data_IF_178640228197
#
_entry.id   IF_178640228197
#
_cell.length_a   1.000
_cell.length_b   1.000
_cell.length_c   1.000
_cell.angle_alpha   90.00
_cell.angle_beta   90.00
_cell.angle_gamma   90.00
#
_symmetry.space_group_name_H-M   'P 1'
#
loop_
_entity.id
_entity.type
_entity.pdbx_description
1 polymer ?
#
# COMPACT_ATOMS: atom_id res chain seq x y z
N UNK A 1 -26.44 10.14 31.61
CA UNK A 1 -26.99 10.49 30.39
C UNK A 1 -25.45 9.40 29.15
N UNK A 2 -26.58 9.33 28.38
CA UNK A 2 -26.24 8.61 26.96
C UNK A 2 -24.98 8.85 26.29
N UNK A 3 -23.56 8.40 26.01
CA UNK A 3 -22.72 8.52 24.96
C UNK A 3 -22.68 7.60 24.25
N UNK A 4 -23.24 7.99 22.81
CA UNK A 4 -23.80 6.53 21.84
C UNK A 4 -22.63 6.72 21.62
N UNK A 5 -22.44 5.12 20.26
CA UNK A 5 -21.43 4.49 20.14
C UNK A 5 -21.44 5.52 18.62
N UNK A 6 -19.72 5.53 18.60
CA UNK A 6 -19.52 5.88 17.03
C UNK A 6 -18.37 4.80 16.41
N UNK A 7 -19.19 3.74 15.40
CA UNK A 7 -18.51 3.82 13.99
C UNK A 7 -17.43 4.58 13.34
N UNK A 8 -16.33 4.37 13.60
CA UNK A 8 -15.72 5.64 12.47
C UNK A 8 -15.20 4.56 11.28
N UNK A 9 -15.92 4.32 10.23
CA UNK A 9 -15.34 4.69 8.73
C UNK A 9 -14.69 4.42 8.62
N UNK A 10 -13.00 4.18 7.72
CA UNK A 10 -12.32 4.52 7.02
C UNK A 10 -12.86 5.00 6.04
N UNK A 11 -12.93 5.74 5.79
CA UNK A 11 -13.05 6.43 4.13
C UNK A 11 -11.75 7.31 3.73
N UNK A 12 -11.34 6.53 2.42
CA UNK A 12 -10.37 6.73 1.87
C UNK A 12 -10.65 6.81 0.04
N UNK A 13 -11.02 8.61 0.15
CA UNK A 13 -11.21 8.76 -1.26
C UNK A 13 -9.82 9.24 -2.17
N UNK A 14 -10.05 8.29 -3.24
CA UNK A 14 -9.13 8.15 -4.52
C UNK A 14 -9.41 9.17 -5.90
N UNK A 15 -9.03 9.95 -5.96
CA UNK A 15 -8.86 9.88 -8.17
C UNK A 15 -7.77 9.40 -8.19
N UNK A 16 -8.13 8.25 -8.93
CA UNK A 16 -6.91 7.98 -9.91
C UNK A 16 -6.80 8.38 -11.69
N UNK A 17 -5.97 9.77 -11.48
CA UNK A 17 -5.18 10.27 -12.66
C UNK A 17 -4.95 9.99 -13.63
N UNK A 18 -5.46 8.37 -14.07
CA UNK A 18 -5.28 7.57 -15.74
C UNK A 18 -4.34 8.78 -16.57
N UNK A 19 -3.37 8.53 -17.09
CA UNK A 19 -3.27 9.56 -18.52
C UNK A 19 -3.29 8.36 -19.45
N UNK A 20 -3.87 8.05 -20.53
CA UNK A 20 -4.28 7.39 -21.35
C UNK A 20 -2.89 7.38 -21.87
N UNK A 21 -2.20 6.40 -22.29
CA UNK A 21 -1.20 5.74 -23.12
C UNK A 21 -1.11 4.10 -22.81
N UNK A 22 -1.39 3.65 -24.03
CA UNK A 22 -1.96 2.45 -24.64
C UNK A 22 -2.97 1.14 -23.89
N UNK A 23 -3.25 0.75 -24.50
CA UNK A 23 -4.14 -0.76 -24.36
C UNK A 23 -2.89 -2.38 -24.02
N UNK A 24 -3.48 -2.15 -22.55
CA UNK A 24 -2.60 -3.39 -21.85
C UNK A 24 -3.29 -4.87 -23.24
N UNK A 25 -2.47 -5.46 -23.56
CA UNK A 25 -2.74 -6.66 -24.35
C UNK A 25 -3.92 -7.82 -23.48
N UNK A 26 -5.07 -7.48 -23.21
CA UNK A 26 -6.18 -8.25 -22.89
C UNK A 26 -5.95 -9.71 -23.47
N UNK A 27 -5.32 -10.78 -22.95
CA UNK A 27 -5.60 -12.23 -23.10
C UNK A 27 -7.38 -11.87 -23.42
N UNK A 28 -8.38 -12.68 -24.68
CA UNK A 28 -9.34 -12.34 -24.57
C UNK A 28 -9.60 -13.85 -23.44
N UNK A 29 -10.89 -12.92 -23.44
CA UNK A 29 -11.84 -13.24 -21.93
C UNK A 29 -11.59 -13.04 -20.21
N UNK A 30 -10.92 -12.17 -20.25
CA UNK A 30 -10.23 -10.99 -18.74
C UNK A 30 -11.31 -9.93 -18.62
N UNK A 31 -12.21 -10.19 -18.25
CA UNK A 31 -12.95 -9.29 -18.07
C UNK A 31 -12.59 -8.84 -16.39
N UNK A 32 -12.14 -9.36 -15.96
CA UNK A 32 -11.40 -9.12 -14.28
C UNK A 32 -10.13 -8.08 -14.74
N UNK A 33 -10.68 -6.70 -15.18
CA UNK A 33 -9.54 -5.61 -14.88
C UNK A 33 -9.66 -5.78 -13.24
N UNK A 34 -9.32 -6.10 -12.45
CA UNK A 34 -9.29 -6.35 -11.10
C UNK A 34 -8.45 -6.22 -10.16
N UNK A 35 -7.42 -4.75 -10.26
CA UNK A 35 -6.69 -4.61 -9.83
C UNK A 35 -5.93 -5.22 -8.54
N UNK A 36 -7.21 -5.79 -7.27
CA UNK A 36 -7.32 -6.13 -5.98
C UNK A 36 -8.01 -5.25 -5.35
N UNK A 37 -8.04 -5.25 -4.22
CA UNK A 37 -8.28 -4.22 -2.68
C UNK A 37 -7.29 -3.18 -2.97
N UNK A 38 -7.96 -1.76 -2.00
CA UNK A 38 -6.93 -0.58 -2.12
C UNK A 38 -5.46 -1.05 -1.50
N UNK A 39 -5.50 -2.22 -1.09
CA UNK A 39 -3.76 -2.11 -0.11
C UNK A 39 -3.52 -3.42 -0.92
N UNK A 40 -4.01 -3.96 -1.71
CA UNK A 40 -2.93 -4.72 -2.42
C UNK A 40 -1.09 -4.93 -3.46
N UNK A 41 -0.27 -5.46 -2.78
CA UNK A 41 0.98 -4.26 -3.43
C UNK A 41 0.77 -4.38 -5.05
N UNK A 42 1.07 -2.97 -6.06
CA UNK A 42 1.01 -3.22 -7.32
C UNK A 42 2.23 -4.17 -7.67
N UNK A 43 1.36 -5.20 -8.34
CA UNK A 43 2.66 -5.76 -9.35
C UNK A 43 3.10 -5.31 -10.45
N UNK A 44 4.32 -4.89 -11.06
CA UNK A 44 5.14 -4.72 -12.00
C UNK A 44 4.18 -3.79 -12.57
N UNK A 45 5.08 -2.65 -13.50
CA UNK A 45 3.88 -2.04 -14.30
C UNK A 45 3.93 -2.86 -15.86
N UNK A 46 3.22 -3.81 -16.06
CA UNK A 46 3.28 -3.99 -17.66
C UNK A 46 4.08 -4.06 -18.87
N UNK A 47 3.99 -2.62 -19.16
CA UNK A 47 5.00 -1.93 -19.90
C UNK A 47 6.20 -1.04 -19.05
N UNK A 48 7.41 -0.99 -19.89
CA UNK A 48 8.66 -0.07 -20.14
C UNK A 48 8.02 1.19 -20.21
N UNK A 49 8.23 1.75 -19.58
CA UNK A 49 8.00 3.62 -20.10
C UNK A 49 6.49 3.77 -19.16
N UNK A 50 5.68 2.80 -18.63
CA UNK A 50 4.43 3.33 -18.01
C UNK A 50 4.99 4.38 -16.80
N UNK A 51 4.41 5.07 -16.30
CA UNK A 51 3.90 5.64 -15.40
C UNK A 51 2.65 5.94 -14.54
N UNK A 52 3.31 5.44 -13.17
CA UNK A 52 1.56 5.11 -12.63
C UNK A 52 1.68 6.41 -11.11
N UNK A 53 0.69 7.19 -10.56
CA UNK A 53 0.48 7.89 -9.38
C UNK A 53 -0.79 7.44 -9.07
N UNK A 54 -0.57 7.36 -7.62
CA UNK A 54 -1.97 6.92 -6.98
C UNK A 54 -1.93 7.84 -5.54
N UNK A 55 -2.87 8.81 -5.16
CA UNK A 55 -2.85 9.13 -3.96
C UNK A 55 -3.55 8.94 -3.29
N UNK A 56 -3.37 8.77 -1.60
CA UNK A 56 -4.04 8.43 -0.61
C UNK A 56 -4.13 9.62 0.15
N UNK A 57 -5.00 9.67 1.25
CA UNK A 57 -5.50 10.39 1.94
C UNK A 57 -6.36 9.34 3.45
N UNK A 58 -5.34 9.45 4.58
CA UNK A 58 -5.50 8.20 5.63
C UNK A 58 -5.60 9.27 7.07
N UNK A 59 -6.90 8.50 7.81
CA UNK A 59 -6.80 9.68 9.15
C UNK A 59 -6.14 8.13 10.24
N UNK A 60 -5.18 8.51 11.00
CA UNK A 60 -4.92 7.76 12.45
C UNK A 60 -5.66 8.26 13.19
N UNK A 61 -6.28 7.17 14.36
CA UNK A 61 -7.01 7.39 15.17
C UNK A 61 -6.81 6.07 15.82
N UNK A 62 -5.71 6.25 16.95
CA UNK A 62 -5.46 4.85 17.77
C UNK A 62 -6.13 4.88 18.94
N UNK A 63 -6.66 3.48 19.31
CA UNK A 63 -7.66 3.67 20.43
C UNK A 63 -7.15 3.08 21.95
N UNK A 64 -6.09 1.84 21.91
CA UNK A 64 -5.32 1.11 22.32
C UNK A 64 -4.51 1.10 22.25
N UNK A 65 -3.44 -0.15 22.82
CA UNK A 65 -2.35 -0.76 22.66
C UNK A 65 -2.07 -2.08 23.29
N UNK A 66 -1.72 -2.89 23.19
CA UNK A 66 -1.82 -4.40 23.43
C UNK A 66 -0.32 -4.93 24.07
N UNK A 67 -0.14 -4.95 25.20
CA UNK A 67 0.94 -5.88 26.43
C UNK A 67 1.34 -6.64 25.96
N UNK A 68 2.23 -7.07 26.24
CA UNK A 68 3.39 -8.20 26.22
C UNK A 68 2.85 -9.57 26.43
N UNK A 69 1.52 -9.46 27.15
CA UNK A 69 0.57 -11.08 27.53
C UNK A 69 -0.28 -10.99 26.46
N UNK A 70 -0.42 -10.13 25.71
CA UNK A 70 -1.85 -10.33 24.92
C UNK A 70 -2.90 -9.09 25.68
N UNK A 71 -2.99 -8.37 26.81
CA UNK A 71 -3.90 -7.58 27.94
C UNK A 71 -4.00 -6.55 26.81
N UNK A 72 -5.44 -6.26 26.63
CA UNK A 72 -5.88 -5.04 25.88
C UNK A 72 -5.73 -3.55 26.99
N UNK A 73 -4.93 -1.94 26.14
CA UNK A 73 -4.84 -1.37 26.95
C UNK A 73 -5.16 -0.08 26.47
N UNK A 74 -6.38 0.64 26.86
CA UNK A 74 -7.21 1.57 26.42
C UNK A 74 -6.10 3.13 26.49
N UNK A 75 -5.54 3.42 25.24
CA UNK A 75 -5.40 5.29 25.28
C UNK A 75 -5.75 6.19 25.13
N UNK A 76 -6.70 6.72 26.10
CA UNK A 76 -7.18 7.72 26.23
C UNK A 76 -6.01 8.76 25.68
N UNK A 77 -6.65 9.93 25.14
CA UNK A 77 -6.22 11.41 24.44
C UNK A 77 -4.84 11.04 23.70
N UNK A 78 -4.69 9.95 23.01
CA UNK A 78 -3.56 9.59 22.34
C UNK A 78 -3.53 10.42 21.37
N UNK A 79 -2.35 10.77 20.31
CA UNK A 79 -1.72 11.51 18.96
C UNK A 79 -3.30 10.70 18.03
N UNK A 80 -3.60 11.90 17.23
CA UNK A 80 -4.48 11.43 16.32
C UNK A 80 -3.75 11.97 15.00
N UNK A 81 -3.74 11.67 13.64
CA UNK A 81 -3.15 12.56 13.01
C UNK A 81 -3.99 11.81 11.10
N UNK A 82 -3.71 12.50 10.34
CA UNK A 82 -4.49 12.93 8.79
C UNK A 82 -2.47 12.95 8.17
N UNK A 83 -2.79 11.81 6.77
CA UNK A 83 -1.59 11.67 6.33
C UNK A 83 -2.35 11.59 4.73
N UNK A 84 -1.34 12.33 3.97
CA UNK A 84 -1.13 12.30 2.35
C UNK A 84 0.07 11.20 1.84
N UNK A 85 -0.17 10.27 1.04
CA UNK A 85 0.98 9.27 0.21
C UNK A 85 0.22 9.30 -1.00
N UNK A 86 1.79 9.39 -1.62
CA UNK A 86 1.15 9.28 -3.27
C UNK A 86 2.34 8.32 -3.79
N UNK A 87 1.89 7.21 -3.95
CA UNK A 87 2.28 6.20 -4.72
C UNK A 87 3.16 6.98 -6.55
N UNK A 88 4.41 6.58 -6.59
CA UNK A 88 5.22 7.20 -7.78
C UNK A 88 5.74 5.81 -8.51
N UNK A 89 5.65 5.71 -9.28
CA UNK A 89 5.65 4.12 -9.94
C UNK A 89 6.22 4.38 -11.58
N UNK A 90 7.19 3.80 -11.51
CA UNK A 90 7.61 3.88 -12.94
C UNK A 90 8.06 2.41 -13.68
N UNK A 91 8.04 1.83 -14.60
CA UNK A 91 8.03 0.58 -15.45
C UNK A 91 9.49 0.93 -16.29
N UNK A 92 10.72 0.29 -15.71
CA UNK A 92 11.83 0.09 -16.22
C UNK A 92 12.01 -0.56 -17.71
N UNK A 93 11.00 -1.98 -17.01
CA UNK A 93 10.77 -2.87 -17.89
C UNK A 93 9.60 -3.26 -18.25
N UNK A 94 9.29 -4.20 -19.12
CA UNK A 94 7.25 -4.90 -18.95
C UNK A 94 8.00 -5.69 -17.26
N UNK A 95 8.46 -5.93 -16.66
CA UNK A 95 8.97 -7.02 -15.91
C UNK A 95 9.09 -6.40 -14.28
N UNK A 96 10.15 -5.15 -14.59
CA UNK A 96 10.88 -4.39 -13.57
C UNK A 96 10.35 -3.47 -13.18
N UNK A 97 9.62 -2.79 -12.28
CA UNK A 97 9.40 -1.49 -11.80
C UNK A 97 9.84 -0.70 -10.59
N UNK A 98 10.00 0.35 -10.39
CA UNK A 98 10.79 1.76 -9.31
C UNK A 98 9.57 2.19 -8.73
N UNK A 99 9.28 2.19 -7.44
CA UNK A 99 8.02 2.98 -7.00
C UNK A 99 8.96 4.11 -5.77
N UNK A 100 8.55 4.88 -5.55
CA UNK A 100 8.72 5.78 -4.16
C UNK A 100 7.17 6.49 -3.41
N UNK A 101 6.99 6.45 -2.45
CA UNK A 101 6.01 6.29 -1.70
C UNK A 101 5.97 7.89 -0.55
N UNK A 102 6.29 9.11 -1.66
CA UNK A 102 6.21 10.15 -0.49
C UNK A 102 5.21 10.31 0.31
N UNK A 103 5.76 10.95 1.60
CA UNK A 103 4.21 11.38 2.55
C UNK A 103 4.55 11.99 3.46
N UNK A 104 3.45 13.53 3.11
CA UNK A 104 2.93 14.16 4.62
C UNK A 104 2.13 13.54 5.36
N UNK A 105 2.52 13.95 6.85
CA UNK A 105 1.67 14.07 8.05
C UNK A 105 1.33 15.17 8.85
N UNK A 106 -0.21 15.13 9.32
CA UNK A 106 -0.57 16.35 10.24
C UNK A 106 -0.80 15.75 11.43
N UNK A 107 -0.52 16.02 12.44
CA UNK A 107 -0.50 15.30 13.86
C UNK A 107 -1.54 16.19 15.12
N UNK A 108 -2.43 16.12 15.92
CA UNK A 108 -2.98 16.21 16.89
C UNK A 108 -3.37 15.52 17.66
N UNK A 109 -3.38 16.35 19.27
CA UNK A 109 -3.78 15.55 20.27
C UNK A 109 -4.79 16.31 21.37
N UNK A 110 -5.67 15.94 21.93
CA UNK A 110 -6.39 17.04 22.43
C UNK A 110 -6.15 18.24 23.25
N UNK A 111 -5.09 17.54 24.31
CA UNK A 111 -4.36 18.49 25.20
C UNK A 111 -3.12 18.97 24.66
N UNK A 112 -3.20 19.19 23.28
CA UNK A 112 -1.56 19.41 23.08
C UNK A 112 -1.77 20.56 21.88
N UNK A 113 -0.39 21.28 21.68
CA UNK A 113 -0.47 22.01 20.24
C UNK A 113 -0.20 20.87 19.07
N UNK A 114 -0.99 21.21 17.96
CA UNK A 114 -0.90 19.84 17.14
C UNK A 114 0.19 20.52 16.29
N UNK A 115 0.98 19.32 15.57
CA UNK A 115 2.17 19.46 14.67
C UNK A 115 1.94 20.74 13.38
N UNK A 116 3.23 21.53 12.66
CA UNK A 116 2.71 21.52 11.43
C UNK A 116 3.07 20.33 10.51
N UNK A 117 2.42 19.83 8.90
CA UNK A 117 3.15 19.41 8.57
C UNK A 117 4.65 19.01 7.99
N UNK A 118 4.39 17.78 8.19
CA UNK A 118 6.27 16.98 8.55
C UNK A 118 5.73 15.94 7.26
N UNK A 119 7.21 15.30 6.59
CA UNK A 119 7.68 14.44 5.70
C UNK A 119 7.70 13.48 6.84
N UNK A 120 7.84 11.97 6.17
CA UNK A 120 7.63 11.05 6.78
C UNK A 120 8.99 10.47 6.57
N UNK A 121 8.99 9.31 6.52
CA UNK A 121 10.59 8.58 6.11
C UNK A 121 10.15 8.27 4.72
N UNK A 122 10.48 8.47 3.40
CA UNK A 122 10.71 8.22 2.15
C UNK A 122 11.20 6.77 1.83
N UNK A 123 9.87 6.29 0.87
CA UNK A 123 10.19 4.64 0.97
C UNK A 123 10.84 4.44 -0.84
N UNK A 124 11.74 4.34 -0.89
CA UNK A 124 11.82 3.63 -2.27
C UNK A 124 11.96 2.43 -2.33
N UNK A 125 11.24 1.51 -3.75
CA UNK A 125 11.29 0.10 -4.22
C UNK A 125 11.51 -0.29 -5.39
N UNK A 126 12.38 -1.19 -5.44
CA UNK A 126 12.33 -1.93 -6.50
C UNK A 126 11.82 -3.16 -6.81
N UNK A 127 10.79 -3.44 -7.87
CA UNK A 127 10.31 -4.89 -7.82
C UNK A 127 10.09 -5.28 -8.73
N UNK A 128 10.30 -6.62 -9.24
CA UNK A 128 10.03 -7.23 -10.61
C UNK A 128 9.64 -8.93 -10.33
N UNK A 129 9.21 -9.11 -11.55
CA UNK A 129 8.48 -10.68 -11.35
C UNK A 129 9.70 -11.43 -11.43
N UNK A 130 9.76 -12.38 -10.69
CA UNK A 130 10.61 -13.70 -10.47
C UNK A 130 9.99 -14.76 -11.24
N UNK A 131 8.41 -15.23 -11.44
CA UNK A 131 8.24 -16.72 -11.89
C UNK A 131 6.64 -15.85 -12.78
N UNK A 132 6.35 -16.26 -13.63
CA UNK A 132 5.42 -15.99 -14.65
C UNK A 132 5.13 -17.32 -15.13
N UNK A 133 4.25 -17.88 -15.03
CA UNK A 133 3.72 -19.43 -15.19
C UNK A 133 2.47 -19.78 -15.22
N UNK A 134 2.58 -20.72 -16.17
CA UNK A 134 0.52 -20.81 -16.65
C UNK A 134 0.96 -22.40 -17.36
N UNK A 135 -0.11 -22.91 -16.15
CA UNK A 135 -0.14 -24.48 -16.44
C UNK A 135 -1.82 -25.15 -16.96
N UNK A 136 -2.17 -25.99 -16.88
CA UNK A 136 -3.02 -26.39 -16.95
C UNK A 136 -3.08 -28.06 -16.34
N UNK A 137 -3.73 -28.46 -15.37
CA UNK A 137 -4.16 -29.22 -14.08
C UNK A 137 -4.90 -30.15 -14.76
N UNK A 138 -5.78 -29.82 -15.74
CA UNK A 138 -7.22 -30.57 -16.01
C UNK A 138 -7.62 -30.47 -17.55
N UNK A 139 -8.65 -31.29 -18.01
CA UNK A 139 -8.88 -30.94 -19.27
C UNK A 139 -9.86 -29.07 -18.99
N UNK A 140 -10.02 -28.40 -19.53
CA UNK A 140 -10.55 -26.81 -19.37
C UNK A 140 -10.13 -26.56 -18.39
N UNK A 141 -9.42 -26.61 -17.81
CA UNK A 141 -9.02 -25.52 -16.63
C UNK A 141 -7.53 -25.08 -16.70
N UNK A 142 -7.24 -24.34 -16.39
CA UNK A 142 -6.71 -23.01 -16.68
C UNK A 142 -5.81 -22.25 -14.86
N UNK A 143 -4.71 -22.84 -14.70
CA UNK A 143 -4.24 -21.92 -13.63
C UNK A 143 -3.06 -20.95 -14.47
N UNK A 144 -3.03 -19.42 -13.61
CA UNK A 144 -2.25 -18.62 -13.98
C UNK A 144 -0.82 -18.07 -12.63
N UNK A 145 -0.09 -18.38 -12.69
CA UNK A 145 0.62 -18.25 -11.26
C UNK A 145 1.81 -17.23 -11.31
N UNK A 146 1.72 -16.23 -10.91
CA UNK A 146 3.22 -14.66 -10.60
C UNK A 146 3.51 -14.53 -9.45
N UNK A 147 4.69 -14.63 -9.32
CA UNK A 147 5.74 -14.64 -8.27
C UNK A 147 6.49 -13.23 -8.54
N UNK A 148 5.86 -12.09 -7.46
CA UNK A 148 6.60 -10.86 -7.52
C UNK A 148 7.81 -10.86 -6.24
N UNK A 149 9.05 -10.11 -6.55
CA UNK A 149 9.69 -9.51 -5.64
C UNK A 149 9.92 -8.05 -5.35
N UNK A 150 9.96 -7.89 -4.53
CA UNK A 150 9.81 -6.70 -3.70
C UNK A 150 11.21 -5.87 -2.81
N UNK A 151 12.33 -5.63 -3.18
CA UNK A 151 13.32 -4.53 -2.72
C UNK A 151 13.16 -3.36 -2.31
N UNK A 152 13.16 -2.72 -1.40
CA UNK A 152 12.89 -1.87 -0.54
C UNK A 152 14.00 -1.27 0.53
N UNK A 153 14.26 0.39 0.34
CA UNK A 153 15.04 1.25 1.25
C UNK A 153 13.91 2.37 2.00
N UNK A 154 13.73 2.06 3.25
CA UNK A 154 13.09 3.58 3.80
C UNK A 154 14.34 4.48 4.08
N UNK A 155 14.64 5.81 4.16
CA UNK A 155 15.52 6.69 4.03
C UNK A 155 14.82 7.46 5.44
N UNK A 156 15.52 7.71 6.07
CA UNK A 156 15.00 8.43 7.32
C UNK A 156 15.31 9.99 7.01
N UNK A 157 14.30 10.08 6.27
CA UNK A 157 13.84 12.16 5.87
C UNK A 157 12.78 12.64 6.86
N UNK A 158 12.32 11.69 7.75
CA UNK A 158 10.88 11.72 8.55
C UNK A 158 11.88 13.08 9.83
N UNK A 159 11.16 13.53 10.38
CA UNK A 159 11.75 13.97 11.46
C UNK A 159 11.76 13.03 13.10
N UNK A 160 12.40 13.11 13.56
CA UNK A 160 12.84 11.92 14.73
C UNK A 160 13.24 12.22 16.11
N UNK A 161 14.43 12.95 16.15
CA UNK A 161 15.33 13.62 17.21
C UNK A 161 15.30 15.33 17.31
N UNK A 162 15.44 16.07 18.56
CA UNK A 162 15.57 17.07 18.92
C UNK A 162 13.85 17.75 18.36
N UNK A 163 13.13 17.20 18.88
CA UNK A 163 11.42 17.64 18.34
C UNK A 163 11.01 18.52 19.23
N UNK A 164 10.38 19.89 18.87
CA UNK A 164 10.30 20.86 19.91
C UNK A 164 8.62 20.35 20.69
N UNK A 165 8.17 19.46 20.02
CA UNK A 165 7.11 18.22 20.71
C UNK A 165 6.92 17.34 20.22
N UNK A 166 6.40 16.63 20.69
CA UNK A 166 5.99 14.78 20.46
C UNK A 166 5.46 14.31 18.86
N UNK A 167 4.74 15.79 18.49
CA UNK A 167 3.43 15.70 17.39
C UNK A 167 4.29 15.89 15.89
N UNK A 168 5.42 16.62 16.89
CA UNK A 168 6.52 16.88 14.99
C UNK A 168 6.88 15.43 14.44
N UNK A 169 6.84 14.21 15.25
CA UNK A 169 7.71 13.10 15.34
C UNK A 169 7.28 12.10 13.79
N UNK A 170 7.45 12.27 13.15
CA UNK A 170 7.09 11.55 11.82
C UNK A 170 8.13 10.91 10.91
N UNK A 171 8.87 10.37 11.67
CA UNK A 171 10.33 9.36 10.75
C UNK A 171 10.47 8.51 11.80
N UNK A 172 11.45 7.44 11.67
CA UNK A 172 11.89 6.45 12.51
C UNK A 172 13.58 7.14 12.60
N UNK A 173 14.16 7.76 12.43
CA UNK A 173 15.57 8.39 12.33
C UNK A 173 16.33 7.27 12.11
N UNK A 174 16.18 6.20 11.22
CA UNK A 174 16.88 4.69 10.75
C UNK A 174 16.61 4.60 9.61
N UNK A 175 17.61 3.77 8.95
CA UNK A 175 17.54 3.11 7.37
C UNK A 175 16.76 1.71 7.43
N UNK A 176 16.27 1.30 7.03
CA UNK A 176 15.51 0.71 7.07
C UNK A 176 15.18 -0.55 5.89
N UNK A 177 15.93 -1.13 5.54
CA UNK A 177 15.88 -2.62 4.29
C UNK A 177 14.84 -3.28 4.68
N UNK A 178 14.19 -3.50 3.77
CA UNK A 178 12.89 -4.49 3.19
C UNK A 178 12.76 -5.29 2.49
N UNK A 179 12.16 -6.19 2.25
CA UNK A 179 11.97 -7.15 1.13
C UNK A 179 10.56 -8.11 1.44
N UNK A 180 10.35 -8.19 0.10
CA UNK A 180 8.71 -8.82 0.28
C UNK A 180 8.88 -9.80 -0.88
N UNK A 181 7.46 -10.66 -1.07
CA UNK A 181 7.68 -11.83 -1.58
C UNK A 181 5.93 -11.91 -1.63
N UNK A 182 5.17 -11.46 -3.31
CA UNK A 182 4.25 -11.43 -2.94
C UNK A 182 3.41 -12.65 -4.52
N UNK A 183 3.06 -13.78 -4.08
CA UNK A 183 2.31 -14.87 -5.15
C UNK A 183 0.56 -14.39 -5.61
N UNK A 184 0.89 -14.19 -6.94
CA UNK A 184 -0.89 -13.95 -7.02
C UNK A 184 -0.92 -14.86 -8.47
N UNK A 185 -1.98 -15.60 -7.78
CA UNK A 185 -2.37 -17.03 -8.83
C UNK A 185 -3.38 -17.03 -9.29
N UNK A 186 -4.51 -17.01 -10.35
CA UNK A 186 -5.61 -16.84 -10.82
C UNK A 186 -5.88 -18.82 -11.47
N UNK A 187 -7.06 -18.84 -11.08
CA UNK A 187 -7.39 -20.19 -11.48
C UNK A 187 -9.35 -20.04 -12.56
N UNK A 188 -8.96 -20.87 -13.07
CA UNK A 188 -10.71 -20.60 -14.14
C UNK A 188 -10.39 -22.07 -14.81
N UNK A 189 -11.39 -22.46 -14.67
CA UNK A 189 -12.31 -23.92 -14.34
C UNK A 189 -13.43 -24.26 -14.97
N UNK A 190 -13.17 -24.42 -16.54
CA UNK A 190 -14.62 -25.18 -17.26
C UNK A 190 -15.12 -23.40 -17.77
N UNK A 191 -16.35 -23.34 -17.55
CA UNK A 191 -17.29 -22.40 -17.89
C UNK A 191 -17.57 -21.42 -16.39
N UNK A 192 -16.80 -21.64 -15.54
CA UNK A 192 -16.87 -20.94 -14.14
C UNK A 192 -15.70 -19.86 -14.22
N UNK A 193 -16.39 -18.37 -13.51
CA UNK A 193 -16.12 -17.20 -13.10
C UNK A 193 -14.58 -17.46 -12.70
N UNK A 194 -13.78 -16.87 -13.24
CA UNK A 194 -11.93 -17.13 -12.61
C UNK A 194 -12.16 -16.41 -11.07
N UNK A 195 -11.40 -16.77 -10.51
CA UNK A 195 -11.03 -16.62 -9.14
C UNK A 195 -9.36 -16.38 -8.85
N UNK A 196 -8.85 -15.20 -8.27
CA UNK A 196 -7.52 -15.16 -7.60
C UNK A 196 -7.66 -15.48 -6.23
N UNK A 197 -6.43 -15.96 -5.94
CA UNK A 197 -5.75 -16.05 -4.32
C UNK A 197 -4.23 -15.12 -4.93
N UNK A 198 -4.31 -14.78 -3.43
CA UNK A 198 -2.66 -14.32 -3.31
C UNK A 198 -2.09 -14.46 -1.56
N UNK A 199 -0.71 -14.35 -1.90
CA UNK A 199 -0.19 -14.56 -0.80
C UNK A 199 0.94 -13.61 -0.37
#
# INVERSE_FOLDING_TARGET
MRFPLEIVLCLSLTAAVLLPTSRAHAVPGDEQAYSGSLFSPPTPLPKAGAFYVEPYLYVGSPIGQFGSQGDYHPLPGVQRSVSSLIILKYGITNRISVYITPQVQYSWQRSATPSGLKFTDLSFVLQGVALDRQSRLWPGSWQHSTLTVDLGMNFPTGSYDRLSRPQDGSGSGVYSFRYGLTDQTGFKFGHMRPFRVRL
#
